data_IF_622592513495
#
_entry.id   IF_622592513495
#
_cell.length_a   1.000
_cell.length_b   1.000
_cell.length_c   1.000
_cell.angle_alpha   90.00
_cell.angle_beta   90.00
_cell.angle_gamma   90.00
#
_symmetry.space_group_name_H-M   'P 1'
#
loop_
_entity.id
_entity.type
_entity.pdbx_description
1 polymer ?
#
# COMPACT_ATOMS: atom_id res chain seq x y z
N UNK A 1 -5.34 -18.82 27.87
CA UNK A 1 -5.56 -17.34 29.02
C UNK A 1 -4.42 -16.46 28.71
N UNK A 2 -3.34 -16.27 28.97
CA UNK A 2 -2.25 -15.68 28.22
C UNK A 2 -2.50 -14.66 27.14
N UNK A 3 -2.57 -15.20 26.20
CA UNK A 3 -2.80 -14.61 24.51
C UNK A 3 -4.17 -13.68 24.52
N UNK A 4 -5.43 -14.33 25.21
CA UNK A 4 -6.51 -13.37 25.51
C UNK A 4 -6.35 -12.53 26.32
N UNK A 5 -5.66 -12.55 27.46
CA UNK A 5 -5.31 -11.58 28.47
C UNK A 5 -4.19 -10.28 27.46
N UNK A 6 -4.01 -10.50 26.94
CA UNK A 6 -2.58 -9.09 26.08
C UNK A 6 -3.41 -9.37 25.19
N UNK A 7 -4.67 -9.88 24.14
CA UNK A 7 -5.32 -9.21 23.32
C UNK A 7 -6.67 -8.30 23.85
N UNK A 8 -6.73 -8.01 25.13
CA UNK A 8 -7.80 -7.67 25.46
C UNK A 8 -7.72 -5.96 25.21
N UNK A 9 -7.29 -5.05 24.78
CA UNK A 9 -7.09 -4.00 24.55
C UNK A 9 -7.28 -3.70 23.20
N UNK A 10 -7.19 -4.56 22.42
CA UNK A 10 -7.07 -4.67 20.86
C UNK A 10 -8.53 -5.30 20.61
N UNK A 11 -9.27 -6.67 21.64
CA UNK A 11 -10.55 -6.68 21.79
C UNK A 11 -11.41 -6.01 22.10
N UNK A 12 -11.28 -5.24 22.97
CA UNK A 12 -12.17 -3.80 23.01
C UNK A 12 -12.48 -3.33 21.77
N UNK A 13 -11.88 -3.17 20.32
CA UNK A 13 -12.16 -2.24 19.31
C UNK A 13 -12.46 -3.42 18.56
N UNK A 14 -12.24 -4.67 17.99
CA UNK A 14 -12.38 -5.45 17.50
C UNK A 14 -13.67 -6.19 17.31
N UNK A 15 -14.22 -6.28 18.71
CA UNK A 15 -15.38 -7.04 19.08
C UNK A 15 -16.54 -5.78 18.84
N UNK A 16 -16.47 -4.90 18.65
CA UNK A 16 -17.87 -3.77 18.78
C UNK A 16 -18.71 -3.82 17.31
N UNK A 17 -19.63 -3.66 17.47
CA UNK A 17 -20.46 -3.77 15.98
C UNK A 17 -20.31 -2.97 14.71
N UNK A 18 -20.35 -3.82 13.66
CA UNK A 18 -19.87 -3.38 12.32
C UNK A 18 -18.71 -2.84 12.34
N UNK A 19 -17.74 -3.47 12.95
CA UNK A 19 -16.15 -3.35 12.51
C UNK A 19 -15.60 -4.52 11.04
N UNK A 20 -15.13 -4.01 10.27
CA UNK A 20 -14.59 -5.31 9.06
C UNK A 20 -13.28 -5.73 9.97
N UNK A 21 -12.52 -4.19 9.74
CA UNK A 21 -10.79 -4.36 10.42
C UNK A 21 -10.48 -3.11 11.23
N UNK A 22 -9.79 -3.58 12.34
CA UNK A 22 -8.69 -3.16 12.93
C UNK A 22 -7.44 -2.87 12.65
N UNK A 23 -6.93 -1.69 12.72
CA UNK A 23 -5.44 -1.64 11.86
C UNK A 23 -5.11 -0.12 13.48
N UNK A 24 -3.53 -0.70 13.70
CA UNK A 24 -2.72 0.07 14.14
C UNK A 24 -1.50 0.64 13.23
N UNK A 25 -1.61 2.04 13.01
CA UNK A 25 -0.43 2.48 11.81
C UNK A 25 0.95 3.23 13.06
N UNK A 26 0.41 2.99 14.03
CA UNK A 26 1.59 3.22 15.23
C UNK A 26 0.81 3.39 16.49
N UNK A 27 1.75 3.63 17.12
CA UNK A 27 1.32 3.68 18.98
C UNK A 27 0.52 4.55 19.20
N UNK A 28 -0.71 4.78 19.99
CA UNK A 28 -1.34 5.61 20.51
C UNK A 28 -2.53 5.66 19.56
N UNK A 29 -2.92 5.29 18.64
CA UNK A 29 -4.01 5.32 17.82
C UNK A 29 -4.58 3.94 17.38
N UNK A 30 -5.44 4.09 16.93
CA UNK A 30 -6.68 3.00 16.21
C UNK A 30 -6.97 3.25 15.07
N UNK A 31 -7.33 2.30 13.96
CA UNK A 31 -8.16 2.94 13.12
C UNK A 31 -9.12 2.03 12.96
N UNK A 32 -10.57 1.97 12.81
CA UNK A 32 -11.43 0.77 12.57
C UNK A 32 -12.21 1.02 10.99
N UNK A 33 -12.06 0.14 10.28
CA UNK A 33 -12.80 0.08 8.99
C UNK A 33 -14.32 -0.25 9.24
N UNK A 34 -14.69 0.15 9.23
CA UNK A 34 -16.66 0.26 9.08
C UNK A 34 -17.26 -0.60 8.13
N UNK A 35 -18.05 -1.50 8.31
CA UNK A 35 -18.58 -1.97 7.79
C UNK A 35 -20.14 -1.38 7.07
N UNK A 36 -20.50 -1.68 5.77
CA UNK A 36 -21.99 -0.95 5.05
C UNK A 36 -21.39 0.28 3.94
N UNK A 37 -21.96 0.94 3.31
CA UNK A 37 -21.79 1.68 2.12
C UNK A 37 -21.87 3.14 2.88
N UNK A 38 -20.45 3.14 3.11
CA UNK A 38 -19.88 4.51 3.11
C UNK A 38 -18.89 5.27 2.30
N UNK A 39 -18.96 6.26 1.73
CA UNK A 39 -17.65 7.16 1.66
C UNK A 39 -16.35 6.80 2.06
N UNK A 40 -16.39 6.92 3.24
CA UNK A 40 -15.07 6.65 4.03
C UNK A 40 -15.08 6.02 5.16
N UNK A 41 -14.92 4.75 5.02
CA UNK A 41 -15.22 3.59 6.09
C UNK A 41 -14.25 3.99 7.12
N UNK A 42 -13.23 4.25 7.05
CA UNK A 42 -11.94 4.16 8.22
C UNK A 42 -12.70 5.34 8.70
N UNK A 43 -12.09 5.01 10.32
CA UNK A 43 -12.81 6.21 11.77
C UNK A 43 -11.41 5.94 12.84
N UNK A 44 -10.65 6.95 13.46
CA UNK A 44 -9.34 6.84 13.96
C UNK A 44 -10.32 7.13 14.89
N UNK A 45 -9.41 6.45 16.35
CA UNK A 45 -9.73 6.46 17.67
C UNK A 45 -7.99 6.99 18.54
N UNK A 46 -8.12 7.59 19.44
CA UNK A 46 -7.10 7.83 20.35
C UNK A 46 -7.08 6.27 21.63
N UNK A 47 -6.15 5.51 21.72
CA UNK A 47 -6.00 4.75 22.78
C UNK A 47 -4.10 4.51 23.27
N UNK A 48 -4.37 4.94 24.52
CA UNK A 48 -3.19 4.88 25.02
C UNK A 48 -2.51 4.00 25.31
N UNK A 49 -3.16 3.13 25.68
CA UNK A 49 -2.94 1.52 26.16
C UNK A 49 -2.31 0.90 24.78
N UNK A 50 -2.20 1.27 23.80
CA UNK A 50 -1.37 0.94 22.46
C UNK A 50 -0.22 1.39 22.63
N UNK A 51 0.66 1.17 23.52
CA UNK A 51 1.94 2.15 23.68
C UNK A 51 2.84 0.90 22.83
N UNK A 52 3.87 1.13 22.37
CA UNK A 52 4.91 0.62 21.06
C UNK A 52 5.12 -0.66 22.34
N UNK A 53 5.82 -0.51 23.50
CA UNK A 53 5.77 -1.77 24.18
C UNK A 53 4.96 -2.87 24.60
N UNK A 54 3.61 -2.48 24.57
CA UNK A 54 2.86 -3.23 24.58
C UNK A 54 2.60 -4.12 23.16
N UNK A 55 2.53 -3.06 22.03
CA UNK A 55 2.54 -3.61 20.66
C UNK A 55 3.59 -4.74 20.55
N UNK A 56 4.69 -4.15 20.59
CA UNK A 56 5.67 -5.32 21.10
C UNK A 56 5.88 -6.40 21.81
N UNK A 57 5.28 -6.44 22.40
CA UNK A 57 5.41 -7.44 23.29
C UNK A 57 4.21 -8.26 22.78
N UNK A 58 3.10 -8.16 22.74
CA UNK A 58 1.79 -9.13 22.03
C UNK A 58 2.58 -9.18 20.48
N UNK A 59 3.20 -8.86 19.70
CA UNK A 59 3.45 -9.35 18.83
C UNK A 59 4.66 -11.11 19.07
N UNK A 60 5.34 -10.43 20.24
CA UNK A 60 6.39 -12.25 20.30
C UNK A 60 5.53 -12.95 21.18
N UNK A 61 4.42 -12.80 21.88
CA UNK A 61 3.33 -13.74 23.02
C UNK A 61 2.83 -13.80 21.53
N UNK A 62 1.81 -13.59 20.68
CA UNK A 62 1.41 -13.87 19.65
C UNK A 62 2.38 -15.56 18.53
N UNK A 63 3.50 -14.75 18.32
CA UNK A 63 4.75 -15.32 17.49
C UNK A 63 5.03 -16.70 18.40
N UNK A 64 5.43 -16.69 19.54
CA UNK A 64 5.25 -17.85 20.83
C UNK A 64 4.33 -18.56 20.41
N UNK A 65 2.91 -18.36 21.14
CA UNK A 65 2.10 -19.01 21.21
C UNK A 65 1.53 -19.96 19.78
N UNK A 66 2.42 -19.60 18.77
CA UNK A 66 1.98 -20.05 17.29
C UNK A 66 3.14 -21.09 16.77
N UNK A 67 3.96 -21.12 17.81
CA UNK A 67 5.72 -20.98 17.25
C UNK A 67 6.46 -20.88 15.70
N UNK A 68 5.61 -19.11 15.85
CA UNK A 68 6.10 -18.72 14.71
C UNK A 68 7.59 -17.79 14.47
N UNK A 69 8.34 -17.70 13.49
CA UNK A 69 9.38 -17.19 13.85
C UNK A 69 9.54 -16.02 13.27
N UNK A 70 9.74 -15.02 14.44
CA UNK A 70 9.62 -13.81 14.29
C UNK A 70 11.12 -13.22 15.37
N UNK A 71 11.63 -12.16 14.58
CA UNK A 71 12.93 -11.59 14.99
C UNK A 71 12.75 -10.30 14.18
N UNK A 72 12.47 -9.01 14.50
CA UNK A 72 12.70 -7.89 14.16
C UNK A 72 13.76 -7.48 13.76
N UNK A 73 14.86 -7.69 14.65
CA UNK A 73 16.01 -7.16 14.87
C UNK A 73 17.00 -7.75 13.57
N UNK A 74 16.70 -9.52 13.30
CA UNK A 74 17.71 -10.51 12.69
C UNK A 74 17.00 -10.79 11.34
N UNK A 75 15.72 -9.90 10.87
CA UNK A 75 14.92 -9.61 9.74
C UNK A 75 13.84 -10.75 9.28
N UNK A 76 12.88 -11.63 9.93
CA UNK A 76 12.20 -11.85 10.37
C UNK A 76 10.90 -11.02 11.20
N UNK A 77 10.64 -10.01 10.39
CA UNK A 77 9.95 -8.62 11.37
C UNK A 77 8.48 -8.73 11.26
N UNK A 78 7.92 -9.98 10.32
CA UNK A 78 6.19 -10.06 10.23
C UNK A 78 6.25 -11.28 11.25
N UNK A 79 4.78 -11.00 11.66
CA UNK A 79 3.72 -12.09 11.90
C UNK A 79 2.31 -11.94 11.19
N UNK A 80 2.10 -13.21 10.85
CA UNK A 80 0.75 -14.06 10.33
C UNK A 80 -0.21 -14.97 11.48
N UNK A 81 -1.23 -14.72 11.69
CA UNK A 81 -1.65 -15.62 12.62
C UNK A 81 -3.19 -15.74 12.82
N UNK A 82 -3.51 -16.12 12.96
CA UNK A 82 -5.16 -16.54 13.09
C UNK A 82 -5.38 -16.62 14.51
N UNK A 83 -5.89 -15.33 15.34
CA UNK A 83 -6.44 -15.01 16.60
C UNK A 83 -7.35 -15.65 17.29
N UNK A 84 -7.78 -15.77 18.58
CA UNK A 84 -9.09 -16.06 18.77
C UNK A 84 -10.21 -15.50 18.14
N UNK A 85 -11.34 -16.07 17.95
CA UNK A 85 -12.65 -15.59 17.16
C UNK A 85 -12.26 -15.83 15.95
N UNK A 86 -11.39 -16.13 14.95
CA UNK A 86 -10.65 -16.71 14.04
C UNK A 86 -10.74 -15.78 12.78
N UNK A 87 -10.31 -14.44 13.80
CA UNK A 87 -9.65 -13.14 13.00
C UNK A 87 -8.26 -13.39 12.55
N UNK A 88 -8.10 -12.51 11.13
CA UNK A 88 -7.18 -12.83 10.96
C UNK A 88 -5.91 -11.76 11.24
N UNK A 89 -5.04 -11.84 12.09
CA UNK A 89 -4.04 -10.49 12.08
C UNK A 89 -2.44 -10.95 11.19
N UNK A 90 -2.18 -9.53 11.12
CA UNK A 90 -0.85 -9.09 10.11
C UNK A 90 -0.48 -8.03 10.97
N UNK A 91 0.86 -8.32 11.29
CA UNK A 91 1.75 -7.02 11.52
C UNK A 91 3.27 -7.13 10.87
N UNK A 92 3.50 -6.16 11.08
CA UNK A 92 5.21 -5.53 10.51
C UNK A 92 5.42 -4.83 12.38
N UNK A 93 7.20 -5.25 12.60
CA UNK A 93 7.72 -4.40 13.20
C UNK A 93 9.16 -3.80 12.95
N UNK A 94 10.12 -3.52 14.15
CA UNK A 94 11.12 -2.97 14.06
C UNK A 94 11.62 -2.04 12.89
N UNK A 95 12.81 -1.57 12.21
CA UNK A 95 13.50 -0.84 11.32
C UNK A 95 12.45 -0.86 10.25
N UNK A 96 11.86 -1.69 9.42
CA UNK A 96 11.21 -2.40 8.30
C UNK A 96 9.53 -0.94 8.71
N UNK A 97 9.56 -0.34 9.59
CA UNK A 97 8.15 0.48 9.83
C UNK A 97 8.44 1.30 10.81
N UNK A 98 8.55 2.33 9.91
CA UNK A 98 9.03 4.10 10.43
C UNK A 98 7.75 4.94 10.71
N UNK A 99 7.36 5.79 11.15
CA UNK A 99 5.93 6.25 11.74
C UNK A 99 6.58 7.71 11.15
N UNK A 100 7.50 8.56 11.39
CA UNK A 100 8.02 9.62 11.00
C UNK A 100 9.83 9.66 11.25
N UNK A 101 10.21 10.49 9.59
CA UNK A 101 11.47 10.19 9.23
C UNK A 101 12.66 10.32 10.51
N UNK A 102 12.29 10.58 11.19
CA UNK A 102 13.63 10.78 12.48
C UNK A 102 13.39 9.93 13.33
N UNK A 103 12.62 9.04 13.37
CA UNK A 103 12.02 7.39 13.88
C UNK A 103 13.11 6.46 13.38
N UNK A 104 14.30 6.34 13.95
CA UNK A 104 15.32 5.49 13.56
C UNK A 104 15.63 4.26 14.37
N UNK A 105 14.13 4.03 15.19
CA UNK A 105 14.14 2.79 16.50
C UNK A 105 13.04 1.70 15.57
N UNK A 106 12.20 2.24 14.70
CA UNK A 106 11.49 2.12 14.08
C UNK A 106 9.85 1.83 14.84
N UNK A 107 8.95 1.33 14.30
CA UNK A 107 7.81 0.51 14.73
C UNK A 107 7.16 -0.70 14.73
N UNK A 108 5.53 -0.28 15.22
CA UNK A 108 4.79 -1.61 15.26
C UNK A 108 3.67 -1.23 14.11
N UNK A 109 3.37 -1.64 13.00
CA UNK A 109 2.16 -1.64 12.22
C UNK A 109 1.23 -3.28 12.51
N UNK A 110 -0.08 -3.11 12.73
CA UNK A 110 -0.86 -4.22 12.41
C UNK A 110 -2.02 -4.04 11.66
N UNK A 111 -2.88 -5.20 11.30
CA UNK A 111 -3.94 -5.25 10.76
C UNK A 111 -4.91 -6.89 11.47
N UNK A 112 -5.81 -5.91 11.19
CA UNK A 112 -6.84 -7.43 12.49
C UNK A 112 -8.06 -7.54 11.76
N UNK A 113 -8.52 -8.41 11.02
CA UNK A 113 -9.24 -8.50 9.96
C UNK A 113 -10.35 -9.36 10.51
N UNK A 114 -11.22 -9.10 10.66
CA UNK A 114 -12.55 -9.33 11.89
C UNK A 114 -13.51 -10.46 11.00
N UNK A 115 -13.33 -11.56 11.89
CA UNK A 115 -14.11 -12.42 10.98
C UNK A 115 -15.60 -12.55 11.27
N UNK A 116 -16.74 -12.69 10.65
CA UNK A 116 -18.00 -12.59 11.29
C UNK A 116 -18.75 -13.75 10.25
N UNK A 117 -19.41 -14.55 10.98
CA UNK A 117 -20.66 -15.59 10.93
C UNK A 117 -21.46 -15.19 9.94
N UNK A 118 -22.35 -13.60 10.45
CA UNK A 118 -23.02 -12.98 9.27
C UNK A 118 -22.72 -12.96 8.40
N UNK A 119 -23.61 -13.66 7.72
CA UNK A 119 -23.60 -13.95 5.82
C UNK A 119 -24.65 -12.16 5.87
N UNK A 120 -23.62 -11.03 5.84
CA UNK A 120 -24.45 -9.80 6.14
C UNK A 120 -24.96 -9.22 4.61
N UNK A 121 -24.43 -10.17 3.60
CA UNK A 121 -25.10 -9.54 2.36
C UNK A 121 -25.58 -10.19 1.39
N UNK A 122 -26.54 -10.45 0.56
CA UNK A 122 -26.60 -10.77 -0.18
C UNK A 122 -26.93 -10.95 -1.50
N UNK A 123 -26.54 -11.51 -2.92
CA UNK A 123 -26.22 -11.17 -3.98
C UNK A 123 -27.23 -9.89 -4.31
N UNK A 124 -28.11 -9.52 -4.14
CA UNK A 124 -28.79 -8.19 -4.50
C UNK A 124 -28.50 -6.80 -3.75
N UNK A 125 -27.76 -6.97 -2.72
CA UNK A 125 -26.79 -6.47 -2.11
C UNK A 125 -25.27 -5.84 -2.70
N UNK A 126 -24.88 -6.45 -3.61
CA UNK A 126 -24.01 -6.47 -4.36
C UNK A 126 -24.60 -5.75 -6.39
N UNK A 127 -25.64 -5.63 -5.87
CA UNK A 127 -26.56 -4.93 -7.10
C UNK A 127 -26.57 -5.86 -8.37
N UNK A 128 -26.17 -7.27 -8.04
CA UNK A 128 -26.92 -8.55 -8.97
C UNK A 128 -28.38 -8.91 -8.22
N UNK A 129 -29.42 -7.85 -9.23
CA UNK A 129 -30.86 -8.65 -9.70
C UNK A 129 -31.17 -8.85 -10.88
N UNK A 130 -32.07 -9.67 -10.74
CA UNK A 130 -32.53 -10.49 -11.75
C UNK A 130 -33.59 -9.24 -12.96
N UNK A 131 -33.32 -9.25 -13.83
CA UNK A 131 -33.60 -8.38 -14.84
C UNK A 131 -32.88 -6.22 -14.94
N UNK A 132 -32.08 -6.55 -13.87
CA UNK A 132 -31.55 -5.30 -14.43
C UNK A 132 -30.00 -5.57 -14.52
N UNK A 133 -29.91 -4.48 -15.04
CA UNK A 133 -28.03 -4.15 -15.82
C UNK A 133 -27.00 -4.16 -14.36
N UNK A 134 -25.62 -4.61 -14.84
CA UNK A 134 -24.70 -4.75 -13.59
C UNK A 134 -24.43 -3.09 -13.12
N UNK A 135 -24.19 -2.90 -12.33
CA UNK A 135 -23.60 -1.31 -11.56
C UNK A 135 -22.34 -1.22 -12.26
N UNK A 136 -22.48 0.01 -12.69
CA UNK A 136 -20.65 0.75 -12.46
C UNK A 136 -19.86 1.06 -11.35
N UNK A 137 -19.12 -0.06 -10.98
CA UNK A 137 -18.46 0.94 -9.76
C UNK A 137 -17.74 2.04 -9.41
N UNK A 138 -16.99 2.39 -11.08
CA UNK A 138 -16.41 3.49 -11.27
C UNK A 138 -16.72 3.84 -12.18
N UNK A 139 -17.92 5.07 -12.78
CA UNK A 139 -18.37 5.59 -13.78
C UNK A 139 -16.76 6.50 -14.75
N UNK A 140 -15.72 7.16 -14.02
CA UNK A 140 -14.94 7.84 -14.43
C UNK A 140 -14.07 6.93 -14.99
N UNK A 141 -14.13 5.44 -15.58
CA UNK A 141 -12.94 4.38 -16.30
C UNK A 141 -14.00 4.58 -18.01
N UNK A 142 -14.63 5.49 -18.31
CA UNK A 142 -15.09 5.15 -19.14
C UNK A 142 -15.37 6.61 -19.91
N UNK A 143 -15.12 7.63 -18.99
CA UNK A 143 -14.54 8.95 -19.61
C UNK A 143 -13.08 8.92 -20.76
N UNK A 144 -13.51 9.14 -21.70
CA UNK A 144 -12.33 9.73 -22.45
C UNK A 144 -11.38 10.57 -22.02
N UNK A 145 -9.75 10.04 -22.01
CA UNK A 145 -8.69 11.23 -21.43
C UNK A 145 -8.93 12.52 -22.13
N UNK A 146 -8.45 13.58 -21.14
CA UNK A 146 -8.71 15.04 -21.52
C UNK A 146 -7.30 15.29 -22.64
N UNK A 147 -7.26 16.28 -23.96
CA UNK A 147 -6.24 16.26 -24.64
C UNK A 147 -5.26 16.90 -23.74
N UNK A 148 -5.92 17.96 -23.10
CA UNK A 148 -5.01 18.83 -21.37
C UNK A 148 -4.08 17.75 -21.14
N UNK A 149 -3.18 18.08 -20.84
CA UNK A 149 -2.21 17.12 -19.92
C UNK A 149 -2.51 17.16 -18.21
N UNK A 150 -2.37 17.99 -17.90
CA UNK A 150 -2.85 18.57 -16.52
C UNK A 150 -4.06 17.97 -16.55
N UNK A 151 -4.99 18.46 -16.86
CA UNK A 151 -6.82 17.95 -17.02
C UNK A 151 -6.33 16.30 -16.88
N UNK A 152 -5.68 15.42 -18.07
CA UNK A 152 -5.90 14.22 -17.95
C UNK A 152 -4.64 13.53 -16.60
N UNK A 153 -4.20 14.23 -15.69
CA UNK A 153 -3.13 14.20 -14.76
C UNK A 153 -4.26 13.56 -13.59
N UNK A 154 -5.16 14.68 -13.61
CA UNK A 154 -6.12 14.69 -12.39
C UNK A 154 -7.02 13.99 -12.60
N UNK A 155 -7.70 13.52 -13.57
CA UNK A 155 -8.40 12.62 -13.98
C UNK A 155 -7.99 11.11 -13.88
N UNK A 156 -6.82 11.02 -14.54
CA UNK A 156 -5.98 9.86 -13.96
C UNK A 156 -5.78 9.75 -12.48
N UNK A 157 -5.66 10.47 -11.88
CA UNK A 157 -5.47 10.25 -10.17
C UNK A 157 -7.38 9.97 -9.52
N UNK A 158 -8.58 10.35 -10.10
CA UNK A 158 -9.30 10.62 -9.59
C UNK A 158 -9.75 9.06 -10.17
N UNK A 159 -9.71 8.58 -11.11
CA UNK A 159 -10.12 7.32 -11.74
C UNK A 159 -9.61 6.08 -11.10
N UNK A 160 -8.57 5.94 -10.20
CA UNK A 160 -7.65 5.29 -9.65
C UNK A 160 -6.47 4.73 -10.70
N UNK A 161 -6.21 4.97 -12.27
CA UNK A 161 -5.09 4.75 -12.58
C UNK A 161 -3.37 4.71 -11.92
N UNK A 162 -2.34 3.57 -12.21
CA UNK A 162 -1.75 4.09 -11.79
C UNK A 162 -0.52 5.14 -12.73
N UNK A 163 0.51 5.70 -11.61
CA UNK A 163 1.26 6.62 -12.13
C UNK A 163 2.59 6.29 -12.00
N UNK A 164 3.34 6.41 -12.92
CA UNK A 164 4.48 6.28 -12.86
C UNK A 164 5.41 7.64 -13.49
N UNK A 165 6.01 8.46 -12.14
CA UNK A 165 6.71 9.35 -12.61
C UNK A 165 7.99 9.05 -12.78
N UNK A 166 8.80 9.61 -14.38
CA UNK A 166 9.77 9.46 -15.09
C UNK A 166 10.41 10.51 -15.14
N UNK A 167 12.02 10.41 -15.20
CA UNK A 167 12.97 11.31 -15.80
C UNK A 167 14.43 10.66 -15.29
N UNK A 168 15.19 11.60 -15.48
CA UNK A 168 16.90 11.32 -15.37
C UNK A 168 17.00 11.65 -13.72
N UNK A 169 18.27 11.23 -13.04
CA UNK A 169 18.31 11.40 -11.51
C UNK A 169 18.46 13.32 -11.22
N UNK A 170 18.28 13.27 -10.37
CA UNK A 170 17.90 14.90 -10.20
C UNK A 170 16.86 15.91 -10.67
N UNK A 171 16.01 15.22 -11.65
CA UNK A 171 15.01 15.84 -11.97
C UNK A 171 13.71 16.52 -11.09
N UNK A 172 13.72 15.67 -10.03
CA UNK A 172 12.70 16.03 -9.05
C UNK A 172 11.28 15.28 -8.87
N UNK A 173 12.11 14.05 -9.38
CA UNK A 173 10.61 12.82 -9.72
C UNK A 173 9.82 13.00 -8.28
N UNK A 174 10.98 12.42 -7.03
CA UNK A 174 10.28 12.24 -5.60
C UNK A 174 9.22 13.68 -4.89
N UNK A 175 10.01 14.70 -5.64
CA UNK A 175 9.02 15.86 -5.20
C UNK A 175 8.10 15.79 -6.00
N UNK A 176 8.04 15.75 -7.35
CA UNK A 176 6.64 15.48 -7.85
C UNK A 176 5.50 14.73 -7.11
N UNK A 177 6.14 13.64 -6.95
CA UNK A 177 5.53 12.27 -6.17
C UNK A 177 4.75 13.21 -5.40
N UNK A 178 5.51 13.35 -4.42
CA UNK A 178 5.28 14.20 -3.37
C UNK A 178 4.14 15.34 -3.15
N UNK A 179 4.20 15.79 -4.49
CA UNK A 179 2.91 16.81 -4.89
C UNK A 179 1.59 15.78 -5.32
N UNK A 180 1.90 15.04 -6.14
CA UNK A 180 0.73 13.94 -6.18
C UNK A 180 -0.14 13.41 -4.95
N UNK A 181 0.46 12.83 -4.09
CA UNK A 181 0.31 12.51 -2.92
C UNK A 181 -0.97 13.71 -2.47
N UNK A 182 -0.73 15.07 -2.21
CA UNK A 182 -1.64 16.05 -1.93
C UNK A 182 -3.38 16.25 -2.63
N UNK A 183 -2.75 15.89 -3.92
CA UNK A 183 -3.95 15.49 -4.67
C UNK A 183 -5.15 14.44 -4.54
N UNK A 184 -4.48 12.91 -4.09
CA UNK A 184 -5.03 11.62 -3.15
C UNK A 184 -5.80 12.24 -2.59
N UNK A 185 -7.32 11.64 -2.65
CA UNK A 185 -8.24 11.59 -1.10
C UNK A 185 -7.47 11.86 0.26
N UNK A 186 -8.02 12.74 1.27
CA UNK A 186 -7.18 12.50 2.01
C UNK A 186 -7.56 11.18 3.51
N UNK A 187 -8.38 10.97 2.81
CA UNK A 187 -9.26 9.90 3.71
C UNK A 187 -9.17 8.41 3.15
N UNK A 188 -7.69 8.31 2.32
CA UNK A 188 -7.83 7.26 1.46
C UNK A 188 -6.25 6.46 2.88
N UNK A 189 -6.39 5.47 2.80
CA UNK A 189 -5.14 4.44 3.53
C UNK A 189 -4.23 4.28 2.76
N UNK A 190 -3.24 4.68 2.97
CA UNK A 190 -1.61 4.79 1.63
C UNK A 190 -0.97 4.12 2.93
N UNK A 191 -0.12 2.67 1.90
CA UNK A 191 1.12 2.24 2.10
C UNK A 191 2.11 2.91 1.23
N UNK A 192 2.90 3.11 2.19
CA UNK A 192 4.76 3.08 1.09
C UNK A 192 5.66 2.01 1.11
N UNK A 193 6.47 1.66 0.21
CA UNK A 193 7.54 0.94 0.05
C UNK A 193 8.54 1.72 -0.49
N UNK A 194 9.91 1.65 0.69
CA UNK A 194 10.64 3.09 0.32
C UNK A 194 12.18 2.02 0.17
N UNK A 195 12.90 2.70 -0.30
CA UNK A 195 14.38 2.35 0.37
C UNK A 195 14.97 2.98 1.15
N UNK A 196 14.25 4.55 1.46
CA UNK A 196 14.79 5.14 2.47
C UNK A 196 13.51 6.00 2.63
N UNK A 197 13.62 6.55 3.77
CA UNK A 197 12.63 6.98 3.89
C UNK A 197 12.36 8.88 3.05
N UNK A 198 12.24 8.84 2.39
CA UNK A 198 11.86 10.29 1.57
C UNK A 198 10.40 11.40 1.12
N UNK A 199 9.33 10.03 1.24
CA UNK A 199 7.80 10.27 1.00
C UNK A 199 7.34 11.01 1.88
N UNK A 200 6.93 12.32 1.47
CA UNK A 200 5.53 12.83 2.54
C UNK A 200 4.40 12.61 2.36
N UNK A 201 3.68 11.76 3.10
CA UNK A 201 2.65 11.25 2.82
C UNK A 201 1.77 12.24 3.84
N UNK A 202 0.75 13.11 3.25
CA UNK A 202 -0.14 14.33 4.24
C UNK A 202 -1.14 13.48 4.77
N UNK A 203 -1.70 12.17 4.60
CA UNK A 203 -2.57 10.99 4.17
C UNK A 203 -2.40 10.52 6.49
N UNK A 204 -2.97 10.79 7.15
CA UNK A 204 -3.43 10.80 8.36
C UNK A 204 -3.61 8.77 8.77
N UNK A 205 -4.39 8.45 7.99
CA UNK A 205 -4.42 6.56 7.90
C UNK A 205 -3.12 6.10 6.71
N UNK A 206 -1.75 5.81 7.71
CA UNK A 206 -0.30 5.61 6.26
C UNK A 206 0.13 4.45 7.24
N UNK A 207 0.52 3.70 6.62
CA UNK A 207 1.53 2.43 7.21
C UNK A 207 3.21 3.35 6.08
N UNK A 208 4.34 3.30 6.76
CA UNK A 208 5.66 3.60 5.77
C UNK A 208 6.65 2.11 6.10
N UNK A 209 6.21 1.69 4.90
CA UNK A 209 7.41 0.15 4.70
C UNK A 209 8.87 0.99 4.22
N UNK A 210 9.72 0.05 5.15
CA UNK A 210 11.35 0.87 4.98
C UNK A 210 11.68 -0.78 4.53
N UNK A 211 12.85 -0.93 2.98
CA UNK A 211 13.55 -1.79 2.66
C UNK A 211 14.69 -1.68 1.91
N UNK A 212 15.38 -1.95 3.09
CA UNK A 212 16.93 -0.87 3.23
C UNK A 212 17.73 -1.97 1.78
N UNK A 213 18.05 -1.64 0.89
CA UNK A 213 18.77 -2.39 0.10
C UNK A 213 20.01 -3.05 0.67
N UNK A 214 20.44 -2.41 1.83
CA UNK A 214 21.72 -3.08 2.70
C UNK A 214 21.52 -4.14 3.43
N UNK A 215 20.19 -4.30 3.61
CA UNK A 215 19.41 -4.89 5.25
C UNK A 215 18.43 -5.78 5.03
N UNK A 216 18.32 -6.47 3.48
CA UNK A 216 17.74 -7.46 2.90
C UNK A 216 18.13 -8.75 3.64
N UNK A 217 17.06 -9.53 3.99
CA UNK A 217 17.71 -10.81 4.34
C UNK A 217 16.80 -11.93 3.39
N UNK A 218 17.18 -13.05 3.23
CA UNK A 218 16.79 -13.88 3.10
C UNK A 218 15.48 -14.40 3.16
N UNK A 219 15.10 -13.98 4.35
CA UNK A 219 13.57 -14.29 5.18
C UNK A 219 12.44 -13.14 4.85
N UNK A 220 13.10 -11.64 4.75
CA UNK A 220 12.11 -11.11 4.44
C UNK A 220 12.63 -9.94 3.24
N UNK A 221 12.03 -10.41 1.89
CA UNK A 221 12.18 -9.63 0.84
C UNK A 221 10.94 -9.17 0.26
N UNK A 222 11.11 -8.79 -0.96
CA UNK A 222 9.93 -7.76 -1.40
C UNK A 222 9.02 -9.02 -1.97
N UNK A 223 8.50 -10.22 -1.81
CA UNK A 223 7.52 -11.51 -2.30
C UNK A 223 6.99 -11.17 -0.91
N UNK A 224 7.44 -11.14 0.65
CA UNK A 224 6.60 -11.10 1.84
C UNK A 224 6.15 -9.65 1.67
N UNK A 225 6.67 -8.92 1.44
CA UNK A 225 6.37 -7.14 1.16
C UNK A 225 4.72 -7.44 0.28
N UNK A 226 4.53 -8.01 -0.45
CA UNK A 226 3.66 -8.08 -1.43
C UNK A 226 2.51 -9.03 -0.73
N UNK A 227 2.06 -9.69 0.33
CA UNK A 227 1.84 -10.99 1.28
C UNK A 227 1.06 -9.86 2.25
N UNK A 228 1.79 -8.94 2.91
CA UNK A 228 1.60 -7.83 3.89
C UNK A 228 1.33 -6.63 3.42
N UNK A 229 1.05 -5.76 2.25
CA UNK A 229 0.66 -5.24 1.85
C UNK A 229 -0.82 -5.21 1.47
N UNK A 230 -0.79 -6.60 0.96
CA UNK A 230 -2.33 -6.94 0.59
C UNK A 230 -3.23 -6.96 1.86
N UNK A 231 -1.97 -7.54 2.48
CA UNK A 231 -3.74 -8.07 4.10
C UNK A 231 -3.29 -6.35 4.61
N UNK A 232 -2.91 -5.59 4.77
CA UNK A 232 -2.78 -4.07 5.13
C UNK A 232 -4.49 -2.95 4.69
N UNK A 233 -5.13 -3.89 3.10
CA UNK A 233 -5.73 -3.50 2.97
C UNK A 233 -5.43 -1.94 2.49
N UNK A 234 -4.91 -1.26 2.01
CA UNK A 234 -4.39 -0.17 1.26
C UNK A 234 -5.35 0.02 0.20
N UNK A 235 -6.10 1.72 0.03
CA UNK A 235 -6.48 2.45 -1.10
C UNK A 235 -5.53 3.25 -1.87
N UNK A 236 -4.09 3.24 -1.57
CA UNK A 236 -3.27 3.73 -2.60
C UNK A 236 -1.62 3.02 -2.48
N UNK A 237 -1.26 2.37 -3.10
CA UNK A 237 0.40 2.14 -2.66
C UNK A 237 1.27 3.03 -3.25
N UNK A 238 2.12 3.52 -2.91
CA UNK A 238 3.46 4.35 -2.94
C UNK A 238 4.64 3.79 -3.12
N UNK A 239 4.89 3.04 -4.13
CA UNK A 239 6.81 2.61 -4.37
C UNK A 239 7.62 4.42 -4.55
N UNK A 240 8.56 4.27 -3.40
CA UNK A 240 9.65 4.89 -3.47
C UNK A 240 10.46 5.31 -4.86
N UNK A 241 11.25 4.23 -5.49
CA UNK A 241 11.76 4.35 -6.86
C UNK A 241 11.54 2.88 -7.30
N UNK A 242 11.41 2.28 -8.60
CA UNK A 242 10.77 1.33 -9.23
C UNK A 242 12.70 0.86 -9.78
N UNK A 243 13.21 -0.11 -9.01
CA UNK A 243 14.82 -0.92 -9.12
C UNK A 243 14.32 -2.19 -9.19
N UNK A 244 15.78 -3.00 -9.71
CA UNK A 244 15.61 -4.07 -10.07
C UNK A 244 14.94 -5.51 -9.16
N UNK A 245 15.05 -4.75 -7.65
CA UNK A 245 14.74 -5.72 -6.62
C UNK A 245 13.33 -5.45 -6.63
N UNK A 246 12.45 -4.39 -6.48
CA UNK A 246 11.27 -3.98 -6.20
C UNK A 246 10.24 -4.27 -7.18
N UNK A 247 10.54 -4.35 -8.95
CA UNK A 247 10.44 -3.91 -9.63
C UNK A 247 8.63 -4.74 -9.94
N UNK A 248 9.14 -6.02 -9.45
CA UNK A 248 8.23 -7.50 -10.22
C UNK A 248 7.04 -6.96 -8.57
N UNK A 249 7.66 -7.04 -7.26
CA UNK A 249 6.55 -6.91 -6.39
C UNK A 249 5.95 -5.87 -6.64
N UNK A 250 5.96 -4.80 -7.36
CA UNK A 250 5.06 -3.09 -7.58
C UNK A 250 4.12 -3.54 -8.47
N UNK A 251 5.07 -4.58 -9.41
CA UNK A 251 4.30 -4.84 -10.47
C UNK A 251 2.69 -6.01 -10.04
N UNK A 252 3.16 -6.86 -9.50
CA UNK A 252 1.83 -7.92 -8.67
C UNK A 252 1.05 -6.87 -8.37
N UNK A 253 1.36 -5.88 -6.98
CA UNK A 253 0.73 -5.16 -6.22
C UNK A 253 -0.09 -4.12 -7.74
N UNK A 254 0.13 -3.44 -8.60
CA UNK A 254 -0.64 -3.04 -9.44
C UNK A 254 -1.41 -4.25 -10.32
N UNK A 255 -1.09 -5.35 -10.28
CA UNK A 255 -2.29 -6.53 -10.71
C UNK A 255 -3.19 -6.73 -9.57
N UNK A 256 -3.19 -6.64 -8.55
CA UNK A 256 -4.29 -7.17 -7.61
C UNK A 256 -5.54 -6.05 -7.22
N UNK A 257 -5.72 -5.51 -8.46
CA UNK A 257 -7.08 -4.54 -7.85
C UNK A 257 -6.80 -3.29 -6.92
N UNK A 258 -5.77 -2.97 -6.62
CA UNK A 258 -5.85 -1.72 -6.14
C UNK A 258 -5.54 -0.34 -6.97
N UNK A 259 -6.37 0.83 -6.94
CA UNK A 259 -6.36 1.27 -7.33
C UNK A 259 -5.24 2.53 -6.77
N UNK A 260 -4.51 3.33 -7.72
CA UNK A 260 -3.02 4.58 -7.59
C UNK A 260 -2.31 3.89 -6.55
N UNK A 261 -1.36 3.14 -7.80
CA UNK A 261 -0.19 2.60 -7.15
C UNK A 261 0.71 3.16 -7.80
N UNK A 262 1.33 4.59 -7.61
CA UNK A 262 2.56 5.80 -7.63
C UNK A 262 3.73 5.34 -7.58
N UNK A 263 4.62 5.56 -8.42
CA UNK A 263 6.41 5.10 -8.33
C UNK A 263 7.32 5.82 -9.05
N UNK A 264 8.39 6.25 -8.61
CA UNK A 264 8.84 6.77 -9.61
C UNK A 264 10.11 5.67 -10.38
N UNK A 265 10.68 6.15 -11.67
CA UNK A 265 11.62 5.53 -12.16
C UNK A 265 12.52 6.33 -12.98
N UNK A 266 13.58 5.66 -13.09
CA UNK A 266 14.60 6.44 -14.13
C UNK A 266 14.76 5.85 -15.38
N UNK A 267 14.18 7.11 -16.32
CA UNK A 267 13.98 6.66 -17.94
C UNK A 267 14.00 8.33 -18.49
N UNK A 268 14.94 8.09 -19.76
CA UNK A 268 14.45 9.62 -20.51
C UNK A 268 13.32 9.86 -21.41
N UNK A 269 12.77 8.95 -21.42
CA UNK A 269 11.15 9.19 -22.49
C UNK A 269 10.32 8.48 -21.56
N UNK A 270 9.19 8.66 -22.01
CA UNK A 270 7.44 7.94 -21.25
C UNK A 270 7.67 6.19 -22.23
N UNK A 271 8.22 5.91 -23.19
CA UNK A 271 8.77 4.93 -23.68
C UNK A 271 9.55 4.03 -23.18
N UNK A 272 10.83 4.87 -23.00
CA UNK A 272 12.06 4.00 -21.98
C UNK A 272 11.68 3.66 -20.97
N UNK A 273 10.45 4.59 -20.28
CA UNK A 273 9.81 4.18 -18.74
C UNK A 273 9.16 2.94 -18.49
N UNK A 274 8.57 2.62 -19.70
CA UNK A 274 7.81 1.29 -20.03
C UNK A 274 9.21 -0.04 -20.00
N UNK A 275 9.93 0.27 -21.33
CA UNK A 275 10.88 -0.71 -21.33
C UNK A 275 12.17 -0.70 -20.06
N UNK A 276 12.23 0.05 -19.44
CA UNK A 276 12.75 0.05 -18.32
C UNK A 276 12.17 -0.49 -16.98
N UNK A 277 10.90 -0.47 -16.55
CA UNK A 277 10.06 -1.13 -16.33
C UNK A 277 9.93 -2.62 -16.09
N UNK A 278 9.39 -3.41 -17.53
CA UNK A 278 9.53 -4.83 -17.68
C UNK A 278 10.76 -5.24 -17.40
N UNK A 279 11.94 -4.75 -17.90
CA UNK A 279 13.02 -5.13 -18.08
C UNK A 279 13.47 -5.38 -16.62
N UNK A 280 13.41 -4.85 -15.78
CA UNK A 280 13.24 -4.51 -14.38
C UNK A 280 12.96 -6.00 -13.75
N UNK A 281 11.23 -5.72 -14.05
CA UNK A 281 10.74 -7.31 -14.01
C UNK A 281 11.06 -8.72 -13.94
N UNK A 282 11.91 -8.66 -15.25
CA UNK A 282 12.11 -9.88 -16.03
C UNK A 282 13.24 -9.94 -15.05
N UNK A 283 14.45 -9.23 -14.16
CA UNK A 283 14.66 -9.99 -13.13
C UNK A 283 14.14 -10.98 -12.17
N UNK A 284 13.12 -10.60 -11.76
CA UNK A 284 12.53 -11.43 -10.97
C UNK A 284 10.94 -12.51 -11.79
N UNK A 285 10.57 -11.99 -12.81
CA UNK A 285 9.88 -13.12 -13.21
C UNK A 285 10.53 -13.62 -14.88
N UNK A 286 11.91 -14.14 -15.43
CA UNK A 286 12.43 -14.40 -16.98
C UNK A 286 11.60 -14.70 -17.50
N UNK A 287 10.77 -15.49 -17.50
CA UNK A 287 9.71 -16.54 -18.22
C UNK A 287 8.08 -15.23 -18.59
N UNK A 288 8.28 -14.37 -18.30
CA UNK A 288 7.16 -13.24 -18.72
C UNK A 288 7.27 -12.91 -20.03
N UNK A 289 6.22 -12.93 -20.79
CA UNK A 289 6.02 -11.83 -22.23
C UNK A 289 6.47 -10.71 -22.23
N UNK A 290 7.52 -10.16 -22.86
CA UNK A 290 7.50 -8.52 -22.51
C UNK A 290 6.92 -7.77 -23.29
N UNK A 291 6.53 -8.34 -24.76
CA UNK A 291 5.98 -7.61 -25.56
C UNK A 291 4.13 -7.48 -24.85
N UNK A 292 3.65 -8.80 -24.59
CA UNK A 292 2.29 -8.62 -23.74
C UNK A 292 2.14 -7.62 -22.88
N UNK A 293 3.52 -7.65 -21.81
CA UNK A 293 3.53 -6.91 -20.63
C UNK A 293 3.62 -5.34 -20.65
N UNK A 294 4.40 -4.95 -21.86
CA UNK A 294 4.35 -3.49 -22.24
C UNK A 294 2.93 -3.60 -22.98
N UNK A 295 2.09 -3.92 -23.37
CA UNK A 295 1.40 -3.48 -24.03
C UNK A 295 -0.23 -3.40 -22.68
N UNK A 296 0.74 -4.01 -22.03
CA UNK A 296 -0.12 -4.30 -20.14
C UNK A 296 -0.34 -2.67 -19.60
N UNK A 297 1.17 -2.88 -20.16
CA UNK A 297 1.63 -1.17 -19.02
C UNK A 297 1.09 -0.43 -19.89
N UNK A 298 0.99 0.07 -20.79
CA UNK A 298 0.26 0.84 -21.70
C UNK A 298 -1.12 1.54 -21.59
N UNK A 299 -1.84 0.54 -21.00
CA UNK A 299 -3.58 0.27 -20.48
C UNK A 299 -3.76 0.83 -19.14
N UNK A 300 -2.67 0.31 -18.42
CA UNK A 300 -2.80 0.48 -16.86
C UNK A 300 -2.21 1.62 -15.92
N UNK A 301 -1.00 1.90 -16.61
CA UNK A 301 -0.08 2.87 -16.31
C UNK A 301 -0.13 4.29 -17.38
N UNK A 302 0.06 5.49 -16.16
CA UNK A 302 0.24 6.75 -17.00
C UNK A 302 1.68 7.36 -16.50
N UNK A 303 2.43 7.48 -17.61
CA UNK A 303 3.43 8.24 -17.47
C UNK A 303 3.48 9.50 -17.39
N UNK A 304 4.06 10.05 -16.32
CA UNK A 304 4.60 11.43 -16.60
C UNK A 304 5.83 11.95 -16.41
N UNK A 305 6.52 11.90 -17.62
CA UNK A 305 7.39 12.60 -17.92
C UNK A 305 8.56 13.99 -17.49
N UNK A 306 9.81 14.00 -16.61
CA UNK A 306 9.84 14.88 -16.24
C UNK A 306 11.53 15.03 -16.86
N UNK A 307 12.05 16.30 -18.24
CA UNK A 307 13.17 16.48 -17.99
C UNK A 307 13.70 17.64 -17.35
N UNK A 308 14.98 17.46 -17.69
CA UNK A 308 16.27 19.31 -17.59
C UNK A 308 16.85 20.00 -18.63
N UNK A 309 16.83 20.93 -18.46
CA UNK A 309 17.95 21.53 -19.06
C UNK A 309 18.14 22.73 -18.05
N UNK A 310 19.98 22.44 -18.17
CA UNK A 310 20.24 23.04 -16.64
C UNK A 310 19.48 22.94 -15.38
N UNK A 311 19.11 24.43 -15.05
CA UNK A 311 18.73 24.38 -13.45
C UNK A 311 16.71 24.13 -14.02
N UNK A 312 16.54 24.47 -15.20
CA UNK A 312 14.66 24.17 -15.62
C UNK A 312 14.61 23.06 -15.55
N UNK A 313 13.41 22.33 -14.81
CA UNK A 313 12.43 21.39 -14.41
C UNK A 313 10.96 21.28 -15.14
N UNK A 314 10.72 20.42 -16.09
CA UNK A 314 9.84 20.87 -16.79
C UNK A 314 9.03 19.38 -16.61
N UNK A 315 7.48 19.32 -16.68
CA UNK A 315 6.70 17.89 -17.46
C UNK A 315 6.64 18.21 -19.01
N UNK A 316 7.56 16.99 -19.37
CA UNK A 316 7.51 16.85 -21.09
C UNK A 316 6.33 16.41 -22.22
N UNK A 317 5.82 14.78 -21.03
CA UNK A 317 4.65 14.21 -21.53
C UNK A 317 3.95 13.41 -20.37
N UNK A 318 2.64 13.66 -20.57
CA UNK A 318 1.54 12.94 -19.71
C UNK A 318 1.14 11.83 -20.45
N UNK A 319 1.03 10.68 -20.71
CA UNK A 319 0.66 9.64 -21.45
C UNK A 319 -1.03 9.44 -21.23
#
# INVERSE_FOLDING_TARGET
KVLESVLRPLAYWYNQENIEEVAVNRSGQVWLRLRGKRAYPWVMYKDEKLTKEYLTDLLYIIANTYELPFDPVQGTPVVYATIPGDHRFSAVSGRNVMYDQDDLTGGVALTIRVHSDDVAFGLQDYGLKQGESLHKVNPLKDIQDPEDPYERLLLSIKRGDHILVSGATATGKTTFLNNLLKILDIHKRIITIEDTRELLVPHPNRVHIVMSRTEQTNEFDYSKIIDLVVRFTPDAIIGGEISTNNAGALWELMGSGHDNCLATIHAESSEAAYEAFVDRILHSYPTIDREKTIKEMHRKLRVVQINRDGNLRAVTEVT
#
